data_IF_547234582725
#
_entry.id   IF_547234582725
#
_cell.length_a   1.000
_cell.length_b   1.000
_cell.length_c   1.000
_cell.angle_alpha   90.00
_cell.angle_beta   90.00
_cell.angle_gamma   90.00
#
_symmetry.space_group_name_H-M   'P 1'
#
loop_
_entity.id
_entity.type
_entity.pdbx_description
1 polymer ?
#
# COMPACT_ATOMS: atom_id res chain seq x y z
N UNK A 1 -7.18 13.37 -16.26
CA UNK A 1 -6.01 13.10 -15.57
C UNK A 1 -5.98 12.87 -14.24
N UNK A 2 -5.64 11.50 -14.07
CA UNK A 2 -6.26 10.82 -12.72
C UNK A 2 -4.94 10.50 -11.92
N UNK A 3 -3.43 10.50 -12.22
CA UNK A 3 -2.70 10.84 -11.00
C UNK A 3 -3.42 11.58 -9.78
N UNK A 4 -3.82 11.25 -8.90
CA UNK A 4 -4.94 11.62 -7.95
C UNK A 4 -4.16 12.85 -6.72
N UNK A 5 -3.13 11.84 -6.66
CA UNK A 5 -2.39 12.54 -5.25
C UNK A 5 -0.88 11.87 -5.44
N UNK A 6 0.91 12.66 -5.23
CA UNK A 6 1.89 11.90 -5.06
C UNK A 6 2.15 12.46 -3.49
N UNK A 7 3.16 11.40 -3.20
CA UNK A 7 3.64 12.22 -1.57
C UNK A 7 5.42 12.16 -2.15
N UNK A 8 5.88 12.44 -1.66
CA UNK A 8 7.68 12.28 -1.51
C UNK A 8 8.29 12.49 -0.30
N UNK A 9 9.33 11.79 -0.23
CA UNK A 9 10.06 11.71 0.99
C UNK A 9 11.13 11.30 0.91
N UNK A 10 12.59 12.50 0.81
CA UNK A 10 13.15 11.94 0.25
C UNK A 10 13.47 11.29 -0.83
N UNK A 11 13.80 10.15 -1.27
CA UNK A 11 13.77 9.34 -2.76
C UNK A 11 12.59 8.71 -2.60
N UNK A 12 11.73 8.04 -1.43
CA UNK A 12 10.65 7.48 -1.31
C UNK A 12 9.42 8.21 -2.50
N UNK A 13 8.82 7.88 -3.73
CA UNK A 13 7.77 8.11 -4.36
C UNK A 13 6.78 7.08 -4.00
N UNK A 14 5.69 8.01 -3.46
CA UNK A 14 4.26 7.30 -3.53
C UNK A 14 2.93 7.94 -4.35
N UNK A 15 2.23 7.29 -5.71
CA UNK A 15 1.40 7.32 -6.09
C UNK A 15 0.03 6.95 -5.83
N UNK A 16 -0.99 7.98 -6.19
CA UNK A 16 -2.43 7.37 -5.97
C UNK A 16 -3.11 7.91 -7.37
N UNK A 17 -4.03 6.78 -7.81
CA UNK A 17 -4.47 6.85 -8.95
C UNK A 17 -6.30 6.71 -8.38
N UNK A 18 -6.98 7.83 -9.09
CA UNK A 18 -8.47 7.51 -8.77
C UNK A 18 -8.87 6.76 -10.19
N UNK A 19 -9.56 5.60 -10.01
CA UNK A 19 -9.67 4.92 -11.25
C UNK A 19 -11.36 5.10 -11.58
N UNK A 20 -11.22 5.95 -12.23
CA UNK A 20 -12.30 6.22 -13.08
C UNK A 20 -12.42 6.05 -14.63
N UNK A 21 -11.31 5.64 -15.32
CA UNK A 21 -11.35 4.81 -16.33
C UNK A 21 -11.79 3.29 -16.48
N UNK A 22 -12.51 2.94 -17.44
CA UNK A 22 -12.67 1.79 -18.51
C UNK A 22 -11.44 1.24 -18.52
N UNK A 23 -11.98 -0.34 -18.31
CA UNK A 23 -10.31 -0.91 -18.94
C UNK A 23 -10.01 -0.54 -20.44
N UNK A 24 -10.98 -0.04 -21.56
CA UNK A 24 -10.39 0.39 -22.65
C UNK A 24 -9.70 1.34 -22.71
N UNK A 25 -9.86 2.09 -21.99
CA UNK A 25 -8.91 3.43 -21.43
C UNK A 25 -7.85 3.60 -20.97
N UNK A 26 -7.96 2.56 -20.14
CA UNK A 26 -6.69 2.07 -19.64
C UNK A 26 -5.62 1.51 -20.14
N UNK A 27 -6.33 0.60 -21.08
CA UNK A 27 -5.40 -0.13 -21.92
C UNK A 27 -4.74 0.46 -23.39
N UNK A 28 -5.58 1.80 -23.10
CA UNK A 28 -5.22 3.13 -24.68
C UNK A 28 -3.97 3.64 -24.26
N UNK A 29 -3.52 3.68 -22.79
CA UNK A 29 -2.85 4.51 -22.37
C UNK A 29 -1.00 3.71 -22.37
N UNK A 30 -1.47 2.47 -23.11
CA UNK A 30 0.38 1.41 -22.98
C UNK A 30 0.14 1.55 -24.20
N UNK A 31 1.37 2.11 -24.46
CA UNK A 31 1.94 1.43 -25.77
C UNK A 31 2.48 0.68 -26.37
N UNK A 32 2.51 -0.36 -25.90
CA UNK A 32 2.35 -1.65 -26.40
C UNK A 32 1.92 -2.89 -25.56
N UNK A 33 0.38 -2.31 -25.08
CA UNK A 33 -0.03 -3.53 -24.37
C UNK A 33 -0.03 -5.05 -24.43
N UNK A 34 0.33 -5.61 -25.69
CA UNK A 34 0.38 -6.94 -25.97
C UNK A 34 1.40 -7.96 -25.21
N UNK A 35 2.21 -6.87 -24.48
CA UNK A 35 3.55 -7.30 -23.56
C UNK A 35 2.65 -8.14 -21.84
N UNK A 36 1.62 -7.16 -22.16
CA UNK A 36 0.90 -7.39 -20.73
C UNK A 36 -0.37 -8.54 -21.12
N UNK A 37 -0.89 -8.61 -21.82
CA UNK A 37 -2.15 -9.78 -22.41
C UNK A 37 -2.06 -10.39 -21.73
N UNK A 38 -1.23 -11.51 -21.62
CA UNK A 38 -1.04 -12.74 -21.27
C UNK A 38 -1.54 -13.35 -19.08
N UNK A 39 -1.41 -11.77 -19.07
CA UNK A 39 -1.30 -11.92 -17.62
C UNK A 39 -2.88 -11.20 -17.38
N UNK A 40 -3.26 -10.34 -17.93
CA UNK A 40 -4.03 -9.81 -17.79
C UNK A 40 -5.38 -10.85 -17.97
N UNK A 41 -5.25 -11.75 -19.25
CA UNK A 41 -6.17 -12.82 -19.29
C UNK A 41 -6.27 -13.64 -18.74
N UNK A 42 -5.62 -13.34 -17.38
CA UNK A 42 -5.72 -14.73 -15.97
C UNK A 42 -6.83 -14.27 -15.03
N UNK A 43 -7.53 -12.95 -15.48
CA UNK A 43 -8.30 -12.06 -14.03
C UNK A 43 -9.65 -12.61 -14.98
N UNK A 44 -10.58 -13.11 -14.16
CA UNK A 44 -12.48 -13.25 -14.80
C UNK A 44 -12.84 -11.86 -14.65
N UNK A 45 -12.44 -11.12 -13.22
CA UNK A 45 -13.57 -10.04 -12.73
C UNK A 45 -12.91 -9.05 -13.54
N UNK A 46 -14.01 -8.23 -14.08
CA UNK A 46 -13.46 -6.83 -15.07
C UNK A 46 -13.32 -5.87 -13.72
N UNK A 47 -13.52 -6.01 -12.41
CA UNK A 47 -12.83 -4.68 -11.71
C UNK A 47 -11.28 -5.24 -11.16
N UNK A 48 -11.27 -6.53 -10.93
CA UNK A 48 -9.91 -6.59 -10.98
C UNK A 48 -8.90 -6.39 -11.88
N UNK A 49 -9.49 -6.89 -13.16
CA UNK A 49 -8.29 -6.51 -14.21
C UNK A 49 -8.25 -4.69 -14.44
N UNK A 50 -9.46 -4.39 -13.90
CA UNK A 50 -9.40 -2.60 -14.09
C UNK A 50 -8.55 -1.39 -12.86
N UNK A 51 -8.27 -2.87 -11.81
CA UNK A 51 -7.32 -2.37 -10.14
C UNK A 51 -5.92 -2.74 -11.27
N UNK A 52 -5.84 -3.74 -11.76
CA UNK A 52 -4.69 -4.18 -12.16
C UNK A 52 -3.86 -3.63 -13.52
N UNK A 53 -4.71 -3.05 -14.15
CA UNK A 53 -4.17 -1.98 -15.13
C UNK A 53 -3.81 -0.55 -14.54
N UNK A 54 -4.78 -0.01 -13.70
CA UNK A 54 -4.51 1.36 -12.79
C UNK A 54 -3.17 1.54 -12.47
N UNK A 55 -2.62 0.10 -11.34
CA UNK A 55 -1.48 0.28 -10.87
C UNK A 55 -0.12 0.40 -12.18
N UNK A 56 -0.76 -0.67 -13.40
CA UNK A 56 0.51 -0.25 -14.54
C UNK A 56 0.40 0.99 -15.02
N UNK A 57 -0.73 1.51 -15.46
CA UNK A 57 -0.23 2.89 -15.66
C UNK A 57 0.21 3.70 -14.71
N UNK A 58 -0.37 4.01 -13.10
CA UNK A 58 0.18 4.64 -11.86
C UNK A 58 1.85 4.48 -12.22
N UNK A 59 2.28 3.00 -12.25
CA UNK A 59 3.95 2.98 -12.34
C UNK A 59 4.26 3.09 -13.56
N UNK A 60 3.73 3.70 -14.62
CA UNK A 60 3.98 4.27 -15.87
C UNK A 60 4.48 5.67 -15.37
N UNK A 61 3.40 6.58 -14.89
CA UNK A 61 3.23 8.23 -14.72
C UNK A 61 4.59 7.99 -13.90
N UNK A 62 4.75 7.36 -12.84
CA UNK A 62 5.62 7.55 -11.57
C UNK A 62 7.05 7.62 -12.35
N UNK A 63 7.53 6.39 -13.13
CA UNK A 63 8.56 6.46 -13.31
C UNK A 63 8.86 7.16 -15.22
N UNK A 64 8.19 7.40 -15.93
CA UNK A 64 8.10 7.99 -16.60
C UNK A 64 8.43 7.12 -18.26
N UNK A 65 8.12 5.46 -17.50
CA UNK A 65 8.23 4.71 -19.03
C UNK A 65 7.36 3.69 -17.73
N UNK A 66 6.80 2.60 -19.28
CA UNK A 66 6.54 1.13 -18.94
C UNK A 66 7.44 0.43 -18.20
N UNK A 67 7.41 -0.03 -17.29
CA UNK A 67 7.87 -1.15 -16.59
C UNK A 67 7.40 -2.35 -16.12
N UNK A 68 7.97 -3.60 -16.71
CA UNK A 68 7.62 -5.31 -16.08
C UNK A 68 7.82 -5.41 -14.90
N UNK A 69 6.46 -5.90 -14.40
CA UNK A 69 6.62 -6.03 -13.00
C UNK A 69 7.00 -7.90 -12.86
N UNK A 70 7.43 -8.27 -12.06
CA UNK A 70 7.30 -9.67 -12.26
C UNK A 70 7.15 -10.19 -10.49
N UNK A 71 6.97 -10.98 -9.84
CA UNK A 71 6.30 -11.29 -8.69
C UNK A 71 7.42 -12.65 -7.96
N UNK A 72 7.98 -12.56 -7.07
CA UNK A 72 8.71 -13.86 -6.18
C UNK A 72 7.81 -14.77 -5.86
N UNK A 73 8.32 -15.59 -5.77
CA UNK A 73 7.40 -17.03 -4.85
C UNK A 73 6.29 -16.81 -3.87
N UNK A 74 6.39 -15.47 -2.73
CA UNK A 74 5.99 -14.80 -1.82
C UNK A 74 5.22 -14.21 -2.33
N UNK A 75 4.50 -13.79 -3.56
CA UNK A 75 4.00 -12.91 -3.99
C UNK A 75 4.52 -11.64 -4.46
N UNK A 76 5.56 -11.13 -3.06
CA UNK A 76 5.97 -10.20 -3.65
C UNK A 76 6.18 -9.20 -4.46
N UNK A 77 6.20 -8.27 -5.21
CA UNK A 77 6.35 -7.46 -6.74
C UNK A 77 7.97 -7.17 -6.48
N UNK A 78 8.43 -6.98 -7.89
CA UNK A 78 9.76 -6.28 -8.40
C UNK A 78 9.55 -5.56 -9.68
N UNK A 79 10.49 -4.87 -10.05
CA UNK A 79 10.96 -4.74 -11.65
C UNK A 79 11.39 -5.35 -11.72
N UNK A 80 11.48 -6.10 -13.74
CA UNK A 80 12.26 -7.12 -13.58
C UNK A 80 13.76 -6.18 -14.43
N UNK A 81 13.91 -5.15 -14.50
CA UNK A 81 14.87 -4.17 -14.94
C UNK A 81 15.43 -3.66 -13.23
N UNK A 82 15.05 -4.00 -12.21
CA UNK A 82 16.07 -3.92 -11.04
C UNK A 82 15.83 -2.10 -10.61
N UNK A 83 15.25 -1.18 -11.23
CA UNK A 83 15.73 -0.30 -10.96
C UNK A 83 14.95 0.85 -10.15
N UNK A 84 13.99 -0.27 -9.13
CA UNK A 84 13.39 0.72 -8.24
C UNK A 84 13.10 -0.79 -7.11
N UNK A 85 12.63 -0.69 -6.18
CA UNK A 85 11.55 -1.51 -4.95
C UNK A 85 10.26 -0.70 -5.37
N UNK A 86 9.12 -1.63 -5.56
CA UNK A 86 8.38 -1.55 -5.42
C UNK A 86 7.20 -1.93 -4.75
N UNK A 87 5.92 -1.24 -4.59
CA UNK A 87 5.03 -1.89 -3.75
C UNK A 87 3.76 -1.33 -4.15
N UNK A 88 2.37 -2.23 -3.85
CA UNK A 88 1.31 -1.94 -4.42
C UNK A 88 0.39 -2.05 -3.60
N UNK A 89 -0.72 -1.31 -3.53
CA UNK A 89 -2.20 -1.75 -2.69
C UNK A 89 -3.29 -1.12 -3.68
N UNK A 90 -4.43 -1.49 -3.54
CA UNK A 90 -5.88 -1.00 -4.35
C UNK A 90 -7.05 -1.31 -3.15
N UNK A 91 -7.33 -0.41 -3.34
CA UNK A 91 -8.92 -0.16 -2.78
C UNK A 91 -10.12 0.00 -3.11
N UNK A 92 -11.60 0.05 -3.08
CA UNK A 92 -12.67 0.13 -3.89
C UNK A 92 -12.00 2.20 -4.46
N UNK A 93 -12.20 2.14 -5.84
CA UNK A 93 -11.60 3.31 -6.84
C UNK A 93 -10.71 3.94 -6.55
N UNK A 94 -9.70 3.12 -5.86
CA UNK A 94 -8.64 3.77 -5.69
C UNK A 94 -7.04 2.59 -6.09
N UNK A 95 -5.58 2.74 -6.07
CA UNK A 95 -4.77 2.53 -6.11
C UNK A 95 -3.76 3.56 -6.16
N UNK A 96 -2.67 2.56 -5.34
CA UNK A 96 -1.65 3.16 -4.78
C UNK A 96 -0.09 2.14 -4.75
N UNK A 97 1.03 3.03 -5.69
CA UNK A 97 1.81 2.69 -5.98
C UNK A 97 3.07 3.71 -5.07
N UNK A 98 4.39 2.96 -4.15
CA UNK A 98 5.36 3.09 -3.77
C UNK A 98 6.58 2.42 -4.34
N UNK A 99 7.37 3.44 -4.46
CA UNK A 99 8.57 3.12 -5.50
C UNK A 99 9.87 3.71 -4.63
N UNK A 100 10.87 3.11 -4.11
CA UNK A 100 12.17 3.88 -3.81
C UNK A 100 13.06 2.87 -4.57
N UNK A 101 14.31 3.87 -5.02
CA UNK A 101 15.25 3.75 -5.66
C UNK A 101 16.47 2.05 -5.10
N UNK A 102 16.44 2.21 -4.21
CA UNK A 102 17.39 1.76 -3.21
C UNK A 102 17.52 1.11 -2.07
N UNK A 103 15.90 1.21 -1.32
CA UNK A 103 15.69 0.66 -0.78
C UNK A 103 13.88 0.51 -0.63
N UNK A 104 14.03 -0.96 0.35
CA UNK A 104 12.43 -1.76 0.30
C UNK A 104 11.57 -0.98 0.65
N UNK A 105 10.33 -1.24 -0.19
CA UNK A 105 9.25 -0.16 0.35
C UNK A 105 7.85 -0.57 0.83
N UNK A 106 6.74 -0.42 1.51
CA UNK A 106 5.15 -0.81 1.64
C UNK A 106 4.73 0.24 1.50
N UNK A 107 3.38 0.27 1.06
CA UNK A 107 2.33 0.66 0.82
C UNK A 107 1.08 0.26 1.22
N UNK A 108 0.44 0.56 1.93
CA UNK A 108 -1.30 0.00 2.03
C UNK A 108 -2.25 0.95 2.10
N UNK A 109 -3.34 0.86 1.26
CA UNK A 109 -4.70 2.14 1.02
C UNK A 109 -5.65 1.18 1.38
N UNK A 110 -6.28 1.53 2.25
CA UNK A 110 -7.52 0.88 2.92
C UNK A 110 -9.10 2.03 2.94
N UNK A 111 -10.00 1.25 2.48
CA UNK A 111 -11.53 2.11 2.54
C UNK A 111 -11.93 2.55 3.65
N UNK A 112 -12.22 3.53 3.77
CA UNK A 112 -13.20 4.35 4.92
C UNK A 112 -14.65 3.55 5.29
N UNK A 113 -14.44 2.97 6.46
CA UNK A 113 -15.56 2.62 7.05
C UNK A 113 -15.44 1.50 7.87
N UNK A 114 -17.16 0.93 8.63
CA UNK A 114 -16.93 0.97 10.03
C UNK A 114 -16.46 -0.76 9.88
N UNK A 115 -16.44 -1.37 8.65
CA UNK A 115 -16.02 -2.96 8.65
C UNK A 115 -14.85 -3.17 9.89
N UNK A 116 -14.04 -2.82 9.92
CA UNK A 116 -12.87 -2.12 10.57
C UNK A 116 -13.18 -2.76 11.82
N UNK A 117 -14.07 -2.42 12.24
CA UNK A 117 -14.29 -2.30 14.10
C UNK A 117 -14.60 -3.82 14.36
N UNK A 118 -15.30 -4.58 13.47
CA UNK A 118 -15.83 -5.66 13.40
C UNK A 118 -14.59 -6.98 13.10
N UNK A 119 -13.12 -6.43 12.70
CA UNK A 119 -12.56 -7.36 12.97
C UNK A 119 -10.98 -6.76 13.70
N UNK A 120 -11.12 -5.59 14.44
CA UNK A 120 -10.07 -5.15 15.33
C UNK A 120 -9.57 -6.24 16.08
N UNK A 121 -10.28 -7.18 17.00
CA UNK A 121 -10.02 -8.05 17.20
C UNK A 121 -8.59 -8.90 16.83
N UNK A 122 -8.61 -9.23 16.08
CA UNK A 122 -7.40 -10.11 14.70
C UNK A 122 -6.50 -9.22 14.25
N UNK A 123 -6.23 -7.76 14.90
CA UNK A 123 -5.10 -7.45 14.24
C UNK A 123 -4.54 -6.53 15.47
N UNK A 124 -5.20 -5.55 16.38
CA UNK A 124 -5.02 -5.18 17.67
C UNK A 124 -4.35 -5.76 18.90
N UNK A 125 -3.39 -5.31 19.45
CA UNK A 125 -2.81 -6.29 20.26
C UNK A 125 -3.41 -5.80 21.52
N UNK A 126 -3.28 -6.07 22.93
CA UNK A 126 -4.17 -6.11 23.98
C UNK A 126 -3.26 -4.25 24.86
N UNK A 127 -2.04 -4.39 24.16
CA UNK A 127 -0.86 -2.95 24.59
C UNK A 127 -0.83 -2.18 23.80
N UNK A 128 -1.50 -2.24 22.50
CA UNK A 128 -1.96 -1.49 21.61
C UNK A 128 -2.78 -0.10 22.43
N UNK A 129 -2.79 0.95 22.00
CA UNK A 129 -3.86 2.27 22.40
C UNK A 129 -4.64 2.96 21.05
N UNK A 130 -5.41 2.35 21.14
CA UNK A 130 -5.92 2.98 20.08
C UNK A 130 -6.87 4.31 20.26
N UNK A 131 -5.94 5.32 19.95
CA UNK A 131 -6.57 6.76 20.53
C UNK A 131 -7.69 7.46 19.69
N UNK A 132 -8.50 7.77 20.55
CA UNK A 132 -10.44 7.84 20.03
C UNK A 132 -10.26 9.42 20.14
N UNK A 133 -9.13 10.33 21.16
CA UNK A 133 -8.96 11.81 20.89
C UNK A 133 -9.17 12.43 19.86
N UNK A 134 -9.10 12.16 18.30
CA UNK A 134 -9.17 12.40 17.38
C UNK A 134 -10.47 12.59 16.67
N UNK A 135 -11.45 12.30 17.91
CA UNK A 135 -13.23 11.79 17.48
C UNK A 135 -13.51 11.06 16.36
N UNK A 136 -12.70 10.60 16.24
CA UNK A 136 -13.08 9.11 14.94
C UNK A 136 -12.20 7.68 15.21
N UNK A 137 -12.52 7.02 15.51
CA UNK A 137 -12.38 5.79 16.01
C UNK A 137 -11.91 5.02 14.67
N UNK A 138 -12.82 4.98 13.72
CA UNK A 138 -12.51 4.48 12.45
C UNK A 138 -11.16 4.67 11.60
N UNK A 139 -10.66 6.03 11.87
CA UNK A 139 -9.37 6.38 11.43
C UNK A 139 -8.45 5.88 12.20
N UNK A 140 -8.23 6.01 13.18
CA UNK A 140 -7.45 4.54 14.05
C UNK A 140 -7.22 3.61 13.69
N UNK A 141 -8.53 2.97 14.35
CA UNK A 141 -8.38 1.00 13.82
C UNK A 141 -7.65 1.02 11.82
N UNK A 142 -8.39 1.78 11.47
CA UNK A 142 -7.65 1.91 9.70
C UNK A 142 -6.12 2.01 9.79
N UNK A 143 -5.61 2.94 10.48
CA UNK A 143 -4.11 3.28 10.36
C UNK A 143 -3.66 2.14 11.26
N UNK A 144 -4.26 1.45 12.04
CA UNK A 144 -3.38 0.18 12.61
C UNK A 144 -3.82 -0.43 11.80
N UNK A 145 -4.61 -1.29 11.25
CA UNK A 145 -4.81 -1.88 9.91
C UNK A 145 -4.27 -2.06 8.90
N UNK A 146 -3.92 -0.75 8.29
CA UNK A 146 -3.20 -0.33 7.21
C UNK A 146 -1.53 -0.30 7.80
N UNK A 147 -1.00 -0.09 8.45
CA UNK A 147 0.00 0.34 8.89
C UNK A 147 0.86 -1.11 9.14
N UNK A 148 0.12 -2.09 9.37
CA UNK A 148 0.15 -3.51 9.84
C UNK A 148 0.71 -4.36 8.63
N UNK A 149 -0.02 -4.22 7.46
CA UNK A 149 -0.18 -4.24 6.30
C UNK A 149 0.49 -3.76 5.51
N UNK A 150 1.41 -2.85 5.74
CA UNK A 150 2.78 -1.95 5.00
C UNK A 150 3.85 -2.48 5.89
N UNK A 151 3.78 -2.95 6.94
CA UNK A 151 4.57 -3.54 7.79
C UNK A 151 5.42 -4.98 7.30
N UNK A 152 3.92 -5.44 6.93
CA UNK A 152 3.80 -7.24 6.17
C UNK A 152 4.70 -6.97 4.86
N UNK A 153 3.98 -6.08 4.23
CA UNK A 153 4.91 -5.74 2.39
C UNK A 153 5.98 -5.79 2.85
N UNK A 154 6.97 -4.97 3.55
CA UNK A 154 8.12 -4.51 3.91
C UNK A 154 9.24 -5.75 4.48
N UNK A 155 8.45 -6.97 4.99
CA UNK A 155 9.03 -7.72 5.51
C UNK A 155 8.93 -9.07 4.63
N UNK A 156 10.24 -9.91 4.67
CA UNK A 156 10.66 -10.82 3.74
C UNK A 156 9.95 -12.35 4.17
N UNK A 157 9.17 -12.21 5.06
CA UNK A 157 8.80 -13.80 6.19
C UNK A 157 7.67 -13.48 5.91
N UNK A 158 6.77 -14.82 5.33
CA UNK A 158 4.73 -14.66 5.26
C UNK A 158 4.53 -15.33 6.67
N UNK A 159 5.32 -15.94 7.38
CA UNK A 159 4.47 -15.89 8.86
C UNK A 159 4.55 -15.45 9.89
N UNK A 160 4.25 -14.01 9.40
CA UNK A 160 3.51 -13.41 10.29
C UNK A 160 2.33 -12.81 10.74
N UNK A 161 2.45 -12.75 12.13
CA UNK A 161 1.30 -12.61 12.82
C UNK A 161 0.96 -11.46 13.39
N UNK A 162 -0.10 -10.40 13.16
CA UNK A 162 -0.88 -9.14 13.16
C UNK A 162 -0.76 -9.11 14.60
N UNK A 163 -0.99 -9.60 15.67
CA UNK A 163 -1.22 -9.58 16.95
C UNK A 163 0.37 -9.97 17.64
N UNK A 164 0.77 -10.64 17.43
CA UNK A 164 2.24 -11.38 18.08
C UNK A 164 3.59 -10.37 17.53
N UNK A 165 3.16 -10.25 16.40
CA UNK A 165 4.57 -9.79 15.80
C UNK A 165 4.61 -8.61 15.10
N UNK A 166 3.58 -7.84 14.94
CA UNK A 166 3.85 -6.20 15.05
C UNK A 166 3.07 -5.53 15.90
N UNK A 167 3.56 -3.92 16.42
CA UNK A 167 3.07 -3.35 17.40
C UNK A 167 3.47 -1.65 16.86
N UNK A 168 1.73 -1.04 16.82
CA UNK A 168 2.11 -0.15 16.30
C UNK A 168 1.99 0.96 17.72
N UNK A 169 2.97 1.60 18.01
CA UNK A 169 2.87 2.52 19.08
C UNK A 169 2.32 3.81 19.06
N UNK A 170 1.53 4.36 20.93
CA UNK A 170 0.69 4.90 20.55
C UNK A 170 1.04 6.31 19.59
N UNK A 171 -0.07 6.91 19.53
CA UNK A 171 -0.02 8.42 18.91
C UNK A 171 -1.73 8.68 18.18
N UNK A 172 -1.58 9.97 18.16
CA UNK A 172 -3.00 10.53 17.70
C UNK A 172 -3.03 10.75 16.52
N UNK A 173 -4.11 10.43 15.73
CA UNK A 173 -4.49 10.43 13.93
C UNK A 173 -4.61 11.99 13.99
N UNK A 174 -3.96 12.33 12.97
CA UNK A 174 -4.48 14.27 12.38
C UNK A 174 -4.69 13.62 11.30
N UNK A 175 -5.51 14.41 10.31
CA UNK A 175 -5.40 14.44 8.41
C UNK A 175 -4.30 13.44 8.02
N UNK A 176 -2.98 13.69 8.07
CA UNK A 176 -1.35 13.34 8.00
C UNK A 176 -0.38 13.34 9.14
N UNK A 177 0.73 12.67 8.57
CA UNK A 177 1.78 12.49 10.29
C UNK A 177 2.72 11.29 9.38
N UNK A 178 3.27 11.13 10.85
CA UNK A 178 3.82 9.41 11.05
C UNK A 178 3.82 9.29 12.47
N UNK A 179 4.31 7.83 12.61
CA UNK A 179 4.19 7.28 13.94
C UNK A 179 5.18 6.00 13.62
N UNK A 180 5.34 5.62 14.83
CA UNK A 180 6.62 4.55 14.79
C UNK A 180 5.53 2.94 15.00
N UNK A 181 6.63 2.25 14.79
CA UNK A 181 5.98 0.84 14.83
C UNK A 181 7.41 -0.24 15.10
N UNK A 182 6.94 -1.66 15.73
CA UNK A 182 7.90 -2.35 16.00
C UNK A 182 7.57 -3.77 15.27
N UNK A 183 8.00 -4.15 14.61
CA UNK A 183 8.50 -6.12 14.51
C UNK A 183 9.18 -6.72 15.37
N UNK A 184 8.36 -7.50 15.74
CA UNK A 184 9.03 -8.90 16.95
C UNK A 184 9.63 -10.03 16.24
N UNK A 185 9.10 -9.94 15.19
CA UNK A 185 9.22 -11.21 14.17
C UNK A 185 10.86 -11.93 14.30
N UNK A 186 11.58 -11.13 13.57
CA UNK A 186 13.32 -11.55 13.55
C UNK A 186 14.06 -11.80 14.52
N UNK A 187 13.69 -10.89 15.89
CA UNK A 187 14.34 -10.97 16.99
C UNK A 187 15.19 -9.77 17.08
N UNK A 188 14.86 -8.79 16.20
CA UNK A 188 16.01 -7.77 16.18
C UNK A 188 15.14 -6.19 16.99
N UNK A 189 13.98 -6.46 16.80
CA UNK A 189 12.97 -5.07 16.61
C UNK A 189 12.96 -4.01 16.24
N UNK A 190 12.79 -4.69 14.68
CA UNK A 190 13.21 -3.76 13.57
C UNK A 190 11.80 -2.41 13.85
N UNK A 191 12.55 -1.36 13.63
CA UNK A 191 11.22 -0.26 13.93
C UNK A 191 11.47 0.15 12.63
N UNK A 192 9.78 0.83 12.22
CA UNK A 192 9.73 1.40 11.31
C UNK A 192 9.23 2.96 11.59
N UNK A 193 9.13 4.11 10.89
CA UNK A 193 8.74 4.97 10.10
C UNK A 193 7.95 5.11 9.24
N UNK A 194 6.37 4.98 10.18
CA UNK A 194 5.31 4.57 9.40
C UNK A 194 4.97 5.99 8.99
N UNK A 195 4.78 6.72 7.29
CA UNK A 195 3.57 8.27 6.88
C UNK A 195 2.40 7.63 6.58
N UNK A 196 1.83 8.21 6.82
CA UNK A 196 0.06 8.22 6.82
C UNK A 196 -0.57 9.37 6.52
N UNK A 197 -2.07 9.18 5.52
CA UNK A 197 -2.74 10.58 5.05
C UNK A 197 -4.41 9.65 5.48
N UNK A 198 -4.93 10.49 5.65
CA UNK A 198 -6.61 10.58 5.65
C UNK A 198 -7.19 11.29 5.01
N UNK A 199 -8.25 10.64 4.60
CA UNK A 199 -9.17 11.18 3.10
C UNK A 199 -10.48 10.81 3.57
N UNK A 200 -11.56 11.24 3.15
CA UNK A 200 -13.27 11.11 3.53
C UNK A 200 -13.62 9.36 2.83
N UNK A 201 -12.49 8.69 1.74
CA UNK A 201 -12.59 7.71 1.14
C UNK A 201 -11.66 6.42 1.67
N UNK A 202 -10.70 6.65 1.77
CA UNK A 202 -9.64 6.03 2.41
C UNK A 202 -8.40 6.77 3.66
N UNK A 203 -7.77 5.22 3.76
CA UNK A 203 -6.66 5.89 4.63
C UNK A 203 -5.15 5.13 3.66
N UNK A 204 -4.16 5.84 4.14
CA UNK A 204 -2.81 5.59 3.17
C UNK A 204 -2.14 5.51 3.97
N UNK A 205 -1.38 4.43 4.39
CA UNK A 205 0.21 3.85 5.19
C UNK A 205 0.95 3.79 3.48
N UNK A 206 2.40 3.81 3.97
CA UNK A 206 4.02 4.01 3.40
C UNK A 206 4.62 3.86 4.50
N UNK A 207 5.68 2.95 4.47
CA UNK A 207 7.39 3.41 4.68
C UNK A 207 8.39 2.85 3.90
N UNK A 208 9.90 3.28 3.72
CA UNK A 208 10.77 2.31 3.14
C UNK A 208 11.31 1.79 4.51
N UNK A 209 12.72 0.85 4.36
CA UNK A 209 13.21 0.54 5.37
C UNK A 209 14.40 1.19 5.24
N UNK A 210 15.28 1.88 6.30
CA UNK A 210 16.16 2.73 6.37
C UNK A 210 17.65 1.73 6.07
#
# INVERSE_FOLDING_TARGET
MPLYRTYKQGDLIVGIWKVDETIEQLRSMFHQFSIYEKDFMRFSAEKRKQEWLAVRVLLKELCGEEKKIAYLPSGKPYLEDGSAFVSFSHTSGYVAVALHPSAEVGVDIEQYGTRVQRVASRFIREDEKVSVDSGDEIYALLLHWSAKETMFKLMEDEAVDFIKHLHILPFVPKESGTFHACEYRSGQEQKFLIHYDTHPDYVLTFACLE
#
